data_IF_375386247287
#
_entry.id   IF_375386247287
#
_cell.length_a   1.000
_cell.length_b   1.000
_cell.length_c   1.000
_cell.angle_alpha   90.00
_cell.angle_beta   90.00
_cell.angle_gamma   90.00
#
_symmetry.space_group_name_H-M   'P 1'
#
loop_
_entity.id
_entity.type
_entity.pdbx_description
1 polymer ?
#
# COMPACT_ATOMS: atom_id res chain seq x y z
N UNK A 1 18.75 -43.31 6.56
CA UNK A 1 19.01 -42.09 5.48
C UNK A 1 17.75 -42.29 4.93
N UNK A 2 16.67 -43.19 4.65
CA UNK A 2 15.23 -42.65 3.72
C UNK A 2 14.27 -42.30 4.24
N UNK A 3 14.12 -41.99 5.52
CA UNK A 3 12.68 -41.15 6.39
C UNK A 3 12.73 -39.98 6.10
N UNK A 4 14.34 -39.22 6.42
CA UNK A 4 14.20 -37.88 5.77
C UNK A 4 13.77 -37.50 4.13
N UNK A 5 14.21 -38.38 3.65
CA UNK A 5 14.40 -38.18 1.91
C UNK A 5 12.64 -37.84 1.64
N UNK A 6 11.73 -38.79 2.15
CA UNK A 6 10.04 -38.95 2.43
C UNK A 6 9.76 -37.58 3.11
N UNK A 7 10.44 -37.19 4.20
CA UNK A 7 9.95 -35.99 4.91
C UNK A 7 9.92 -34.79 4.50
N UNK A 8 11.22 -34.37 2.99
CA UNK A 8 11.45 -33.65 2.40
C UNK A 8 10.55 -33.67 1.03
N UNK A 9 9.96 -35.21 0.25
CA UNK A 9 9.20 -34.77 -0.62
C UNK A 9 7.74 -34.47 -0.36
N UNK A 10 7.40 -34.88 1.30
CA UNK A 10 6.06 -34.56 1.26
C UNK A 10 5.84 -33.16 1.81
N UNK A 11 6.81 -32.58 2.31
CA UNK A 11 7.25 -30.69 2.30
C UNK A 11 6.88 -30.40 0.81
N UNK A 12 7.38 -30.75 0.09
CA UNK A 12 7.70 -30.66 -1.85
C UNK A 12 5.88 -30.47 -2.12
N UNK A 13 5.84 -31.90 -1.77
CA UNK A 13 4.23 -31.73 -2.71
C UNK A 13 3.26 -31.01 -1.58
N UNK A 14 3.98 -30.97 -0.48
CA UNK A 14 2.31 -29.70 0.40
C UNK A 14 3.07 -28.36 -0.17
N UNK A 15 4.12 -28.17 -0.51
CA UNK A 15 4.26 -26.69 -1.10
C UNK A 15 3.56 -26.65 -2.33
N UNK A 16 3.46 -27.20 -3.14
CA UNK A 16 2.97 -27.43 -4.60
C UNK A 16 1.05 -27.51 -4.45
N UNK A 17 0.73 -28.67 -3.61
CA UNK A 17 -0.58 -28.51 -3.70
C UNK A 17 -1.40 -27.29 -2.63
N UNK A 18 -0.79 -26.34 -1.88
CA UNK A 18 -1.22 -25.44 -0.90
C UNK A 18 -0.66 -23.73 -1.67
N UNK A 19 0.44 -23.72 -2.88
CA UNK A 19 0.82 -22.90 -3.71
C UNK A 19 0.22 -22.14 -4.33
N UNK A 20 -0.96 -22.51 -5.10
CA UNK A 20 -2.33 -22.00 -5.68
C UNK A 20 -2.84 -21.21 -4.79
N UNK A 21 -2.28 -19.74 -4.14
CA UNK A 21 -3.38 -18.86 -3.49
C UNK A 21 -3.15 -18.10 -5.61
N UNK A 22 -4.76 -17.70 -5.48
CA UNK A 22 -5.36 -16.91 -6.44
C UNK A 22 -4.61 -16.21 -6.54
N UNK A 23 -3.77 -15.88 -7.67
CA UNK A 23 -3.55 -14.08 -7.10
C UNK A 23 -4.32 -13.00 -7.55
N UNK A 24 -5.04 -13.15 -6.16
CA UNK A 24 -5.73 -11.66 -6.16
C UNK A 24 -5.24 -10.59 -6.60
N UNK A 25 -5.42 -10.28 -7.76
CA UNK A 25 -4.70 -9.38 -8.66
C UNK A 25 -5.70 -7.50 -7.93
N UNK A 26 -4.91 -6.77 -7.73
CA UNK A 26 -5.44 -5.63 -7.11
C UNK A 26 -6.55 -4.98 -7.89
N UNK A 27 -8.19 -5.85 -7.56
CA UNK A 27 -9.16 -5.21 -8.68
C UNK A 27 -10.10 -4.58 -7.65
N UNK A 28 -10.25 -3.14 -8.66
CA UNK A 28 -10.88 -2.70 -7.90
C UNK A 28 -12.51 -2.41 -7.19
N UNK A 29 -12.33 -2.75 -6.10
CA UNK A 29 -14.24 -3.20 -5.27
C UNK A 29 -15.22 -3.09 -5.34
N UNK A 30 -16.02 -3.71 -6.37
CA UNK A 30 -17.01 -2.67 -7.00
C UNK A 30 -18.40 -1.98 -6.37
N UNK A 31 -17.43 -1.26 -5.31
CA UNK A 31 -18.28 -0.53 -4.31
C UNK A 31 -18.51 1.22 -5.03
N UNK A 32 -19.94 1.52 -4.97
CA UNK A 32 -20.15 2.79 -5.58
C UNK A 32 -19.58 3.86 -4.50
N UNK A 33 -19.60 5.16 -5.65
CA UNK A 33 -18.44 6.34 -4.72
C UNK A 33 -19.68 6.55 -3.76
N UNK A 34 -19.17 6.59 -2.34
CA UNK A 34 -20.34 7.41 -1.38
C UNK A 34 -20.78 8.86 -1.59
N UNK A 35 -21.18 9.20 -0.86
CA UNK A 35 -22.16 10.88 -0.76
C UNK A 35 -20.78 11.45 -0.12
N UNK A 36 -20.78 12.62 -1.34
CA UNK A 36 -19.32 13.36 -0.89
C UNK A 36 -19.59 14.22 0.58
N UNK A 37 -20.84 14.38 0.73
CA UNK A 37 -20.68 14.90 2.16
C UNK A 37 -20.68 14.39 2.99
N UNK A 38 -20.60 12.48 3.29
CA UNK A 38 -19.59 11.69 3.91
C UNK A 38 -18.38 11.81 3.67
N UNK A 39 -17.77 12.63 3.76
CA UNK A 39 -16.07 12.52 4.12
C UNK A 39 -15.23 11.44 4.17
N UNK A 40 -15.55 10.88 5.59
CA UNK A 40 -15.29 9.60 5.93
C UNK A 40 -15.75 8.39 5.25
N UNK A 41 -16.33 8.34 4.74
CA UNK A 41 -16.97 7.36 3.78
C UNK A 41 -15.75 7.20 2.45
N UNK A 42 -15.81 8.51 1.76
CA UNK A 42 -15.37 8.82 0.49
C UNK A 42 -13.74 8.95 1.10
N UNK A 43 -13.25 9.27 2.00
CA UNK A 43 -11.74 9.21 2.08
C UNK A 43 -11.72 7.47 2.24
N UNK A 44 -12.23 6.53 3.23
CA UNK A 44 -11.96 5.03 2.94
C UNK A 44 -12.03 4.36 1.41
N UNK A 45 -13.10 4.76 1.28
CA UNK A 45 -13.69 4.59 -0.35
C UNK A 45 -12.22 5.09 -1.32
N UNK A 46 -12.25 5.80 -1.03
CA UNK A 46 -10.54 6.57 -1.81
C UNK A 46 -9.44 5.61 -1.59
N UNK A 47 -8.85 5.65 -0.56
CA UNK A 47 -7.46 4.17 -0.15
C UNK A 47 -7.96 3.32 -0.74
N UNK A 48 -9.17 2.54 -0.36
CA UNK A 48 -9.76 1.15 -0.71
C UNK A 48 -9.73 1.12 -2.39
N UNK A 49 -9.82 2.20 -3.40
CA UNK A 49 -10.01 1.80 -4.19
C UNK A 49 -8.62 2.53 -5.57
N UNK A 50 -7.84 2.37 -4.69
CA UNK A 50 -6.43 2.60 -5.16
C UNK A 50 -5.05 1.77 -4.60
N UNK A 51 -4.67 1.81 -5.59
CA UNK A 51 -2.98 0.30 -5.56
C UNK A 51 -2.10 1.22 -5.08
N UNK A 52 -1.66 2.69 -5.80
CA UNK A 52 -0.63 3.35 -5.78
C UNK A 52 -0.93 4.70 -5.38
N UNK A 53 -0.07 5.47 -5.18
CA UNK A 53 -0.28 7.11 -4.54
C UNK A 53 1.25 7.98 -4.51
N UNK A 54 1.46 8.87 -4.02
CA UNK A 54 2.54 9.58 -3.50
C UNK A 54 2.48 9.50 -2.51
N UNK A 55 3.48 8.97 -1.72
CA UNK A 55 4.44 8.99 -0.66
C UNK A 55 5.39 9.67 -0.30
N UNK A 56 5.27 11.03 0.65
CA UNK A 56 6.06 11.99 0.74
C UNK A 56 6.79 11.97 2.10
N UNK A 57 8.01 12.08 1.89
CA UNK A 57 9.09 11.90 2.59
C UNK A 57 10.04 13.03 3.56
N UNK A 58 10.35 13.23 4.96
CA UNK A 58 11.63 14.35 4.65
C UNK A 58 13.07 13.60 4.19
N UNK A 59 13.48 14.83 3.27
CA UNK A 59 14.82 14.11 2.57
C UNK A 59 16.24 14.36 3.71
N UNK A 60 16.80 13.83 4.26
CA UNK A 60 18.04 13.84 4.85
C UNK A 60 19.16 14.26 3.61
N UNK A 61 19.13 13.57 2.68
CA UNK A 61 20.36 13.91 1.92
C UNK A 61 19.94 15.29 1.08
N UNK A 62 19.07 15.88 1.04
CA UNK A 62 18.51 17.25 0.59
C UNK A 62 18.25 18.22 1.41
N UNK A 63 19.03 18.25 2.67
CA UNK A 63 18.78 19.33 3.87
C UNK A 63 17.64 19.22 3.87
N UNK A 64 16.58 18.52 4.56
CA UNK A 64 15.36 18.27 4.76
C UNK A 64 13.97 18.29 3.82
N UNK A 65 14.72 18.94 2.32
CA UNK A 65 13.81 19.37 1.20
C UNK A 65 12.27 18.05 1.33
N UNK A 66 11.22 18.38 1.23
CA UNK A 66 10.32 17.20 1.03
C UNK A 66 10.67 16.82 -0.10
N UNK A 67 10.45 15.41 -0.18
CA UNK A 67 10.47 13.97 -1.16
C UNK A 67 9.30 13.44 -1.35
N UNK A 68 8.80 13.62 -2.59
CA UNK A 68 7.48 12.62 -2.64
C UNK A 68 8.14 11.65 -3.74
N UNK A 69 7.88 10.12 -3.89
CA UNK A 69 7.64 8.56 -4.30
C UNK A 69 6.65 8.56 -4.89
N UNK A 70 6.52 7.59 -5.58
CA UNK A 70 5.37 6.74 -6.61
C UNK A 70 5.60 5.10 -5.38
N UNK A 71 4.48 5.16 -5.11
CA UNK A 71 4.64 4.14 -3.88
C UNK A 71 3.49 3.40 -4.36
N UNK A 72 3.44 1.90 -4.42
CA UNK A 72 2.38 1.31 -4.68
C UNK A 72 1.38 0.49 -2.88
N UNK A 73 0.69 0.82 -2.60
CA UNK A 73 -0.13 0.35 -1.21
C UNK A 73 -1.62 -0.36 -1.70
N UNK A 74 -1.68 -1.03 -0.45
CA UNK A 74 -2.78 -1.82 0.06
C UNK A 74 -3.79 -1.37 1.72
N UNK A 75 -4.79 -1.36 1.96
CA UNK A 75 -5.27 -1.05 3.23
C UNK A 75 -5.80 -2.22 3.20
N UNK A 76 -5.63 -3.56 2.99
CA UNK A 76 -6.24 -4.91 3.46
C UNK A 76 -6.59 -6.03 2.01
N UNK A 77 -7.07 -6.73 2.20
CA UNK A 77 -7.45 -7.94 1.24
C UNK A 77 -9.16 -7.38 0.70
N UNK A 78 -9.05 -7.73 -0.65
CA UNK A 78 -10.80 -7.23 -1.26
C UNK A 78 -12.06 -7.63 -0.19
N UNK A 79 -12.89 -6.38 -0.05
CA UNK A 79 -13.51 -5.87 1.26
C UNK A 79 -13.36 -6.86 2.71
N UNK A 80 -11.90 -6.59 2.97
CA UNK A 80 -11.32 -5.97 4.06
C UNK A 80 -10.38 -5.41 4.47
N UNK A 81 -10.57 -4.40 3.58
CA UNK A 81 -10.04 -3.20 3.63
C UNK A 81 -10.34 -2.31 5.12
N UNK A 82 -9.02 -2.05 5.83
CA UNK A 82 -9.37 -1.40 7.15
C UNK A 82 -8.84 0.26 6.80
N UNK A 83 -8.58 0.84 5.75
CA UNK A 83 -7.92 2.28 5.72
C UNK A 83 -7.05 2.84 6.22
N UNK A 84 -6.14 1.86 6.29
CA UNK A 84 -4.67 1.68 6.82
C UNK A 84 -3.72 1.40 5.61
N UNK A 85 -2.79 2.53 4.90
CA UNK A 85 -2.39 1.89 3.99
C UNK A 85 -1.08 2.03 4.07
N UNK A 86 -0.28 -0.08 3.59
CA UNK A 86 0.46 -0.41 4.36
C UNK A 86 1.57 -0.47 2.74
N UNK A 87 2.27 -0.17 2.80
CA UNK A 87 3.88 -0.30 1.82
C UNK A 87 4.79 -1.31 1.83
N UNK A 88 5.10 -1.42 0.78
CA UNK A 88 6.30 -2.68 0.92
C UNK A 88 7.38 -1.75 0.30
N UNK A 89 8.72 -1.33 1.01
CA UNK A 89 9.39 -0.91 0.85
C UNK A 89 10.97 -1.50 1.20
N UNK A 90 11.72 -1.31 0.18
CA UNK A 90 12.94 -1.82 0.33
C UNK A 90 14.33 -0.84 0.84
N UNK A 91 14.87 -0.68 1.31
CA UNK A 91 16.31 0.03 2.56
C UNK A 91 16.87 1.38 0.95
N UNK A 92 17.07 0.26 -0.12
CA UNK A 92 17.68 1.38 -0.87
C UNK A 92 16.79 1.98 -1.86
N UNK A 93 15.46 1.82 -1.48
CA UNK A 93 14.32 3.50 -2.02
C UNK A 93 14.95 4.05 -0.68
N UNK A 94 14.94 5.75 -1.36
CA UNK A 94 15.19 6.98 -0.43
C UNK A 94 14.06 7.16 0.14
N UNK A 95 12.54 7.06 -0.47
CA UNK A 95 11.64 6.90 0.76
C UNK A 95 11.76 5.85 2.01
N UNK A 96 12.18 5.15 1.93
CA UNK A 96 12.41 4.61 3.09
C UNK A 96 13.56 4.87 4.04
N UNK A 97 14.52 5.47 3.33
CA UNK A 97 15.65 5.81 3.97
C UNK A 97 15.37 7.01 4.49
N UNK A 98 14.64 8.08 4.07
CA UNK A 98 13.84 9.04 4.97
C UNK A 98 13.28 8.80 5.72
N UNK A 99 11.87 8.16 6.00
CA UNK A 99 10.97 7.59 6.89
C UNK A 99 11.63 6.93 7.92
N UNK A 100 13.07 6.13 7.86
CA UNK A 100 13.67 5.78 9.01
C UNK A 100 14.39 6.59 9.58
N UNK A 101 14.98 7.70 9.21
CA UNK A 101 15.74 8.93 9.99
C UNK A 101 14.74 9.88 10.29
N UNK A 102 13.40 10.69 9.52
CA UNK A 102 12.25 10.97 10.50
C UNK A 102 11.26 10.19 9.97
N UNK A 103 10.04 9.78 10.94
CA UNK A 103 9.18 9.39 11.03
C UNK A 103 7.64 9.52 10.35
N UNK A 104 8.37 11.59 9.90
CA UNK A 104 7.07 12.43 9.60
C UNK A 104 7.00 12.00 7.75
N UNK A 105 5.82 11.64 7.77
CA UNK A 105 5.50 12.06 6.60
C UNK A 105 3.45 12.16 6.03
N UNK A 106 3.48 12.43 4.48
CA UNK A 106 2.17 12.38 3.96
C UNK A 106 1.87 11.01 2.62
N UNK A 107 0.95 11.00 2.87
CA UNK A 107 0.62 9.98 1.75
C UNK A 107 -0.95 10.44 0.66
N UNK A 108 -0.69 10.43 -0.53
CA UNK A 108 -1.33 11.20 -1.09
C UNK A 108 -2.36 10.31 -2.68
N UNK A 109 -3.36 9.82 -2.46
CA UNK A 109 -4.23 9.54 -3.57
C UNK A 109 -5.25 10.50 -4.56
N UNK A 110 -5.81 9.68 -5.76
CA UNK A 110 -6.73 10.47 -6.30
C UNK A 110 -7.62 9.61 -6.99
N UNK A 111 -8.64 10.18 -7.45
CA UNK A 111 -9.76 9.22 -7.56
C UNK A 111 -9.58 9.34 -9.27
N UNK A 112 -8.62 9.99 -9.79
CA UNK A 112 -8.38 10.37 -11.25
C UNK A 112 -7.99 8.49 -11.83
N UNK A 113 -7.24 7.95 -11.38
CA UNK A 113 -6.27 7.05 -11.74
C UNK A 113 -7.84 5.81 -11.84
N UNK A 114 -8.32 5.80 -10.99
CA UNK A 114 -9.67 4.17 -10.85
C UNK A 114 -10.91 4.96 -11.97
N UNK A 115 -10.70 6.31 -12.76
CA UNK A 115 -11.58 5.98 -13.78
C UNK A 115 -12.86 6.59 -13.45
N UNK A 116 -13.45 7.02 -12.67
CA UNK A 116 -14.93 7.35 -12.14
C UNK A 116 -15.08 9.12 -12.15
N UNK A 117 -13.90 9.51 -12.54
CA UNK A 117 -13.95 11.34 -12.36
C UNK A 117 -14.33 11.68 -13.78
N UNK A 118 -15.05 10.72 -14.70
CA UNK A 118 -15.35 10.72 -16.13
C UNK A 118 -14.40 11.87 -17.18
N UNK A 119 -14.57 12.93 -17.56
CA UNK A 119 -14.13 13.87 -18.38
C UNK A 119 -13.66 14.68 -17.64
N UNK A 120 -13.70 15.16 -16.09
CA UNK A 120 -13.33 16.03 -14.98
C UNK A 120 -11.53 15.99 -15.30
N UNK A 121 -11.65 17.41 -15.07
CA UNK A 121 -9.79 17.60 -15.04
C UNK A 121 -9.36 16.83 -13.47
N UNK A 122 -8.27 16.19 -13.48
CA UNK A 122 -8.11 15.61 -12.13
C UNK A 122 -7.84 16.79 -10.76
N UNK A 123 -7.64 17.98 -11.20
CA UNK A 123 -7.72 19.02 -10.01
C UNK A 123 -9.50 19.50 -9.76
N UNK A 124 -10.44 19.47 -10.83
CA UNK A 124 -11.47 19.59 -9.97
C UNK A 124 -12.14 18.99 -8.95
N UNK A 125 -12.68 19.70 -8.09
CA UNK A 125 -13.19 19.75 -6.66
C UNK A 125 -14.09 18.21 -6.63
N UNK A 126 -14.89 18.24 -7.80
CA UNK A 126 -15.88 16.85 -7.75
C UNK A 126 -14.60 15.44 -7.68
N UNK A 127 -13.99 15.68 -8.61
CA UNK A 127 -12.60 14.17 -8.53
C UNK A 127 -11.86 14.50 -7.38
N UNK A 128 -12.18 13.52 -6.32
CA UNK A 128 -11.97 13.51 -5.07
C UNK A 128 -10.16 12.98 -5.22
N UNK A 129 -9.40 13.56 -3.87
CA UNK A 129 -8.39 13.32 -3.97
C UNK A 129 -7.99 13.35 -2.13
N UNK A 130 -6.97 12.54 -1.75
CA UNK A 130 -6.78 12.59 0.03
C UNK A 130 -5.49 12.64 -0.12
N UNK A 131 -5.49 13.55 1.00
CA UNK A 131 -3.72 13.62 1.65
C UNK A 131 -4.04 13.33 3.50
N UNK A 132 -3.39 12.43 3.41
CA UNK A 132 -2.71 11.28 5.28
C UNK A 132 -1.93 12.32 4.95
N UNK A 133 -1.71 12.49 6.72
CA UNK A 133 -0.64 12.75 7.13
C UNK A 133 -0.46 11.92 8.77
N UNK A 134 1.00 11.61 8.29
CA UNK A 134 1.54 10.81 10.19
C UNK A 134 2.18 10.13 10.28
N UNK A 135 2.61 9.25 10.98
CA UNK A 135 4.04 8.61 11.30
C UNK A 135 4.28 7.53 10.40
N UNK A 136 5.09 7.09 9.64
CA UNK A 136 5.53 6.08 8.73
C UNK A 136 5.76 4.54 10.15
N UNK A 137 5.28 3.87 10.23
CA UNK A 137 5.74 2.62 11.34
C UNK A 137 5.99 1.63 10.39
N UNK A 138 6.96 1.14 10.99
CA UNK A 138 7.89 -0.03 10.69
C UNK A 138 7.38 -1.26 11.24
N UNK A 139 6.89 -2.49 10.57
CA UNK A 139 6.52 -4.14 10.36
C UNK A 139 7.86 -4.56 10.00
N UNK A 140 8.20 -5.26 11.33
CA UNK A 140 9.60 -6.11 10.79
C UNK A 140 8.95 -7.74 11.24
N UNK A 141 7.94 -8.35 10.25
CA UNK A 141 8.01 -9.79 10.20
C UNK A 141 8.96 -10.39 10.59
N UNK A 142 8.96 -11.36 11.62
CA UNK A 142 10.00 -12.01 12.09
C UNK A 142 10.79 -13.23 11.76
N UNK A 143 10.10 -13.13 10.16
CA UNK A 143 10.32 -14.93 9.13
C UNK A 143 10.91 -14.29 7.95
N UNK A 144 11.12 -13.05 7.81
CA UNK A 144 11.62 -13.22 6.33
C UNK A 144 12.30 -12.04 6.10
N UNK A 145 14.06 -12.54 5.22
CA UNK A 145 15.04 -11.45 4.92
C UNK A 145 14.34 -10.36 4.21
N UNK A 146 13.92 -9.19 4.86
CA UNK A 146 14.00 -8.03 3.47
C UNK A 146 12.93 -7.86 2.51
N UNK A 147 11.82 -7.79 2.84
CA UNK A 147 11.25 -5.84 3.04
C UNK A 147 10.85 -5.79 4.35
N UNK A 148 10.80 -4.29 4.26
CA UNK A 148 10.27 -3.06 5.16
C UNK A 148 9.12 -3.12 4.93
N UNK A 149 7.64 -3.62 5.54
CA UNK A 149 6.31 -3.07 5.33
C UNK A 149 6.35 -1.96 6.44
N UNK A 150 5.59 -1.51 6.16
CA UNK A 150 5.60 0.38 6.41
C UNK A 150 4.21 1.02 6.56
N UNK A 151 3.80 1.65 8.00
CA UNK A 151 2.23 1.61 7.37
C UNK A 151 2.08 3.52 7.89
N UNK A 152 0.75 4.32 7.50
CA UNK A 152 1.45 5.66 7.95
C UNK A 152 -0.33 5.69 8.75
#
# INVERSE_FOLDING_TARGET
>A
MEVKAWSRVLCSILFLVAGFRLSEQARPLSVSKPDPDDAAATARWLVSQNSWGVLNTISGDLGGAPFGNVASFSDGLPNEGRGIPYFYLTTLDPTAKNALKDERASFTASEYPIGTCGKKDPMNPSCAKITLTGKVHYFQFSCYWDPVTVSL
#
